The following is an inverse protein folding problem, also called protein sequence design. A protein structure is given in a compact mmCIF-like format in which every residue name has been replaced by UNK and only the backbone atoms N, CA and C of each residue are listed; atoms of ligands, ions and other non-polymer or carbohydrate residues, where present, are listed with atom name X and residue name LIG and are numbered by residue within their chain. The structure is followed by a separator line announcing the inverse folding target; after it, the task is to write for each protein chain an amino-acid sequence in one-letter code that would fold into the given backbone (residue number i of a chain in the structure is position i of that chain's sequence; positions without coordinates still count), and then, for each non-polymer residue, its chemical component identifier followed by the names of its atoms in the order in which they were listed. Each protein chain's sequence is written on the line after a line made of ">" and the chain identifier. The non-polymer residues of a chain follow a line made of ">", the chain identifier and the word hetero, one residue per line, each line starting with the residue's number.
data_IF_744884868464
#
_entry.id   IF_744884868464
#
_cell.length_a   1.000
_cell.length_b   1.000
_cell.length_c   1.000
_cell.angle_alpha   90.00
_cell.angle_beta   90.00
_cell.angle_gamma   90.00
#
_symmetry.space_group_name_H-M   'P 1'
#
loop_
_entity.id
_entity.type
_entity.pdbx_description
1 polymer ?
#
# COMPACT_ATOMS: atom_id res chain seq x y z
N UNK A 1 -16.33 1.19 -22.86
CA UNK A 1 -16.36 0.30 -21.78
C UNK A 1 -15.16 -0.09 -22.06
N UNK A 2 -14.15 -1.03 -22.50
CA UNK A 2 -12.72 -1.61 -22.31
C UNK A 2 -11.85 -0.36 -22.48
N UNK A 3 -11.98 0.57 -23.43
CA UNK A 3 -11.11 1.43 -23.48
C UNK A 3 -10.95 2.40 -21.92
N UNK A 4 -12.22 2.61 -21.62
CA UNK A 4 -12.20 3.29 -20.42
C UNK A 4 -11.50 2.38 -19.10
N UNK A 5 -12.00 1.28 -18.97
CA UNK A 5 -11.20 0.38 -17.95
C UNK A 5 -10.08 0.02 -17.86
N UNK A 6 -9.31 0.33 -19.41
CA UNK A 6 -7.97 -0.06 -19.34
C UNK A 6 -7.29 1.22 -19.04
N UNK A 7 -7.93 2.69 -19.16
CA UNK A 7 -7.36 3.74 -18.31
C UNK A 7 -7.17 3.71 -17.08
N UNK A 8 -8.35 3.29 -16.39
CA UNK A 8 -8.62 3.88 -15.49
C UNK A 8 -7.53 2.54 -14.73
N UNK A 9 -7.76 1.62 -15.08
CA UNK A 9 -6.31 0.70 -14.71
C UNK A 9 -4.89 1.39 -14.68
N UNK A 10 -4.60 1.85 -16.09
CA UNK A 10 -3.61 2.20 -15.88
C UNK A 10 -3.27 3.55 -15.19
N UNK A 11 -4.21 4.56 -14.73
CA UNK A 11 -3.57 5.56 -13.76
C UNK A 11 -3.87 4.80 -12.02
N UNK A 12 -4.60 3.93 -11.70
CA UNK A 12 -4.19 3.02 -10.29
C UNK A 12 -2.80 3.00 -10.50
N UNK A 13 -2.45 1.83 -11.60
CA UNK A 13 -0.86 1.37 -11.91
C UNK A 13 -0.10 2.17 -11.77
N UNK A 14 -0.22 3.17 -12.42
CA UNK A 14 0.81 4.48 -12.20
C UNK A 14 1.07 5.06 -10.98
N UNK A 15 0.03 5.16 -9.88
CA UNK A 15 -0.09 5.69 -8.67
C UNK A 15 0.55 4.66 -7.95
N UNK A 16 0.87 3.13 -8.26
CA UNK A 16 0.95 2.65 -7.35
C UNK A 16 2.79 2.36 -7.78
N UNK A 17 2.46 2.26 -8.68
CA UNK A 17 4.17 2.40 -9.40
C UNK A 17 5.12 3.33 -9.05
N UNK A 18 4.37 4.76 -8.78
CA UNK A 18 5.05 5.93 -8.36
C UNK A 18 5.12 6.08 -6.82
N UNK A 19 4.58 5.30 -6.03
CA UNK A 19 4.71 4.95 -4.49
C UNK A 19 5.94 3.74 -4.60
N UNK A 20 6.22 2.94 -5.19
CA UNK A 20 7.03 1.80 -5.46
C UNK A 20 8.57 2.35 -5.98
N UNK A 21 8.48 3.01 -6.98
CA UNK A 21 9.95 3.93 -7.81
C UNK A 21 10.53 4.44 -6.56
N UNK A 22 9.80 5.07 -5.43
CA UNK A 22 10.62 5.58 -4.07
C UNK A 22 11.98 5.15 -3.57
N UNK A 23 11.23 3.52 -2.88
CA UNK A 23 11.56 2.73 -1.85
C UNK A 23 12.90 2.54 -2.07
N UNK A 24 13.54 2.18 -3.38
CA UNK A 24 15.20 1.51 -3.32
C UNK A 24 16.23 2.93 -3.45
N UNK A 25 15.69 4.12 -3.94
CA UNK A 25 16.06 5.30 -4.31
C UNK A 25 16.51 5.92 -2.70
N UNK A 26 15.48 5.58 -1.99
CA UNK A 26 15.65 6.73 -0.43
C UNK A 26 16.80 6.67 0.11
N UNK A 27 17.37 5.13 0.06
CA UNK A 27 18.85 5.72 0.98
C UNK A 27 20.00 6.10 0.52
N UNK A 28 20.01 6.03 -1.09
CA UNK A 28 21.03 7.55 -2.18
C UNK A 28 20.59 8.56 -1.46
N UNK A 29 18.92 8.75 -1.89
CA UNK A 29 18.76 10.38 -1.05
C UNK A 29 18.85 10.79 0.02
N UNK A 30 18.97 10.01 0.98
CA UNK A 30 18.96 10.32 2.24
C UNK A 30 20.74 10.33 2.60
N UNK A 31 21.64 9.85 2.24
CA UNK A 31 22.80 9.98 2.27
C UNK A 31 23.13 11.36 1.70
N UNK A 32 22.93 11.42 0.18
CA UNK A 32 23.00 12.70 -0.68
C UNK A 32 22.76 13.59 0.14
N UNK A 33 22.02 14.00 0.62
CA UNK A 33 21.28 15.29 1.58
C UNK A 33 21.03 15.35 2.74
N UNK A 34 22.00 14.47 3.53
CA UNK A 34 22.72 14.57 4.34
C UNK A 34 21.44 13.86 5.63
N UNK A 35 20.54 13.33 5.28
CA UNK A 35 18.97 13.19 6.02
C UNK A 35 19.17 11.47 6.55
N UNK A 36 18.06 11.50 7.89
CA UNK A 36 18.53 10.41 8.66
C UNK A 36 16.94 9.39 8.37
N UNK A 37 16.85 8.10 9.05
CA UNK A 37 16.14 7.58 8.78
C UNK A 37 14.49 7.97 9.48
N UNK A 38 14.67 8.87 10.32
CA UNK A 38 13.55 9.52 10.91
C UNK A 38 12.88 10.58 9.64
N UNK A 39 13.90 11.15 8.92
CA UNK A 39 13.07 12.09 8.11
C UNK A 39 12.57 11.35 6.73
N UNK A 40 13.29 9.88 6.52
CA UNK A 40 12.33 9.00 5.81
C UNK A 40 10.71 8.52 6.51
N UNK A 41 11.18 8.39 7.62
CA UNK A 41 9.79 7.63 8.14
C UNK A 41 8.85 8.64 8.25
N UNK A 42 9.13 10.50 7.94
CA UNK A 42 7.77 11.75 8.00
C UNK A 42 7.83 11.50 6.44
N UNK A 43 8.92 10.96 5.48
CA UNK A 43 8.57 11.25 4.45
C UNK A 43 7.37 10.42 3.74
N UNK A 44 7.31 9.20 4.08
CA UNK A 44 6.49 8.26 3.95
C UNK A 44 5.13 8.33 4.72
N UNK A 45 5.15 8.61 6.18
CA UNK A 45 3.94 9.25 6.82
C UNK A 45 3.48 10.66 6.10
N UNK A 46 4.15 11.64 6.21
CA UNK A 46 3.36 12.73 5.29
C UNK A 46 2.50 11.88 3.84
N UNK A 47 2.97 11.04 3.40
CA UNK A 47 2.09 10.94 2.00
C UNK A 47 1.08 9.81 2.40
N UNK A 48 1.18 9.07 3.65
CA UNK A 48 0.26 8.66 3.75
C UNK A 48 -1.04 8.90 4.99
N UNK A 49 -0.52 10.21 5.39
CA UNK A 49 -1.64 11.02 6.23
C UNK A 49 -2.49 11.88 5.32
N UNK A 50 -1.40 12.26 4.31
CA UNK A 50 -2.39 13.44 3.20
C UNK A 50 -3.67 12.85 2.40
N UNK A 51 -2.68 11.57 1.89
CA UNK A 51 -4.03 10.49 1.41
C UNK A 51 -5.08 10.14 2.10
N UNK A 52 -4.89 9.48 4.09
CA UNK A 52 -6.04 9.67 4.56
C UNK A 52 -7.11 10.68 5.01
N UNK A 53 -6.37 11.67 5.18
CA UNK A 53 -7.50 12.61 5.03
C UNK A 53 -8.10 13.58 3.97
N UNK A 54 -7.69 12.92 2.80
CA UNK A 54 -7.51 13.59 1.07
C UNK A 54 -8.80 12.75 0.72
N UNK A 55 -9.03 10.99 1.23
CA UNK A 55 -9.82 10.30 0.74
C UNK A 55 -11.08 10.37 0.50
N UNK A 56 -11.39 10.68 1.92
CA UNK A 56 -12.97 11.11 2.17
C UNK A 56 -13.94 12.18 1.39
N UNK A 57 -12.64 12.85 1.38
CA UNK A 57 -12.89 14.05 0.67
C UNK A 57 -13.03 14.17 -1.29
N UNK A 58 -12.19 13.25 -1.87
CA UNK A 58 -11.52 13.10 -3.08
C UNK A 58 -13.10 12.56 -3.30
N UNK A 59 -14.05 11.23 -2.95
CA UNK A 59 -15.06 10.24 -2.90
C UNK A 59 -16.23 11.18 -2.95
N UNK A 60 -16.05 12.19 -2.07
CA UNK A 60 -17.58 13.24 -2.11
C UNK A 60 -17.36 13.85 -3.04
N UNK A 61 -16.38 14.83 -3.56
CA UNK A 61 -16.16 15.72 -4.51
C UNK A 61 -16.18 15.08 -5.94
N UNK A 62 -15.78 13.38 -6.10
CA UNK A 62 -15.97 12.67 -7.41
C UNK A 62 -17.64 12.26 -7.71
N UNK A 63 -18.09 12.08 -6.16
CA UNK A 63 -19.36 11.87 -7.02
C UNK A 63 -20.55 13.62 -7.22
N UNK A 64 -19.71 14.35 -6.37
CA UNK A 64 -20.42 15.78 -6.83
C UNK A 64 -20.54 16.64 -7.98
N UNK A 65 -18.81 16.75 -8.16
CA UNK A 65 -18.11 17.26 -9.35
C UNK A 65 -17.68 16.15 -10.99
N UNK A 66 -18.10 15.28 -10.90
CA UNK A 66 -17.56 13.94 -11.53
C UNK A 66 -16.52 13.18 -11.22
N UNK A 67 -16.30 12.39 -11.60
CA UNK A 67 -15.49 11.59 -11.29
C UNK A 67 -14.34 11.47 -12.03
N UNK A 68 -14.46 11.90 -13.61
CA UNK A 68 -13.74 12.29 -14.35
C UNK A 68 -12.58 13.49 -13.81
N UNK A 69 -13.35 14.24 -13.10
CA UNK A 69 -12.42 15.74 -13.42
C UNK A 69 -11.37 15.35 -11.82
N UNK A 70 -12.00 14.75 -11.01
CA UNK A 70 -11.55 14.41 -10.08
C UNK A 70 -9.88 13.54 -10.28
N UNK A 71 -10.26 12.56 -10.81
CA UNK A 71 -9.07 12.01 -11.35
C UNK A 71 -8.10 12.38 -12.10
N UNK A 72 -8.67 13.66 -12.94
CA UNK A 72 -7.62 13.97 -14.02
C UNK A 72 -7.00 15.70 -12.92
N UNK A 73 -7.37 16.25 -11.74
CA UNK A 73 -6.65 16.97 -10.80
C UNK A 73 -6.12 15.88 -10.15
N UNK A 74 -5.89 14.89 -9.87
CA UNK A 74 -5.39 14.10 -8.80
C UNK A 74 -4.19 13.38 -9.74
N UNK A 75 -4.11 13.49 -10.93
CA UNK A 75 -3.00 12.81 -12.04
C UNK A 75 -2.02 13.90 -12.33
N UNK A 76 -2.66 15.93 -12.24
CA UNK A 76 -1.54 16.83 -12.07
C UNK A 76 -0.67 16.80 -10.82
N UNK A 77 -1.83 16.42 -9.85
CA UNK A 77 -0.97 16.54 -8.73
C UNK A 77 0.13 15.24 -8.26
N UNK A 78 -0.02 14.46 -8.99
CA UNK A 78 0.41 12.96 -9.21
C UNK A 78 2.04 13.43 -9.72
N UNK A 79 2.14 14.26 -11.23
CA UNK A 79 3.06 14.73 -12.07
C UNK A 79 3.80 15.50 -11.47
N UNK A 80 3.22 16.72 -10.71
CA UNK A 80 3.95 18.19 -9.89
C UNK A 80 4.48 17.23 -8.68
N UNK A 81 3.93 15.88 -7.99
CA UNK A 81 4.55 15.60 -6.73
C UNK A 81 6.12 15.10 -7.42
N UNK A 82 6.11 14.37 -8.25
CA UNK A 82 6.83 13.43 -8.66
C UNK A 82 8.28 14.13 -9.61
N UNK A 83 7.56 15.36 -10.09
CA UNK A 83 8.73 16.08 -10.79
C UNK A 83 9.51 17.04 -9.30
N UNK A 84 8.24 17.49 -8.45
CA UNK A 84 9.20 18.44 -6.99
C UNK A 84 9.92 17.25 -6.59
N UNK A 85 9.70 15.84 -6.10
CA UNK A 85 10.61 15.12 -6.16
C UNK A 85 11.73 15.23 -7.01
N UNK A 86 11.88 14.97 -7.65
CA UNK A 86 13.03 14.81 -8.66
C UNK A 86 13.99 16.05 -8.45
N UNK A 87 13.52 16.88 -8.56
CA UNK A 87 14.20 18.53 -8.52
C UNK A 87 14.33 18.89 -7.14
N UNK A 88 13.52 18.08 -5.73
CA UNK A 88 14.05 17.89 -4.41
C UNK A 88 15.56 18.40 -4.39
N UNK A 89 15.87 19.35 -3.41
CA UNK A 89 17.51 19.79 -2.86
C UNK A 89 17.44 19.66 -1.13
N UNK A 90 16.02 19.45 -0.53
CA UNK A 90 15.64 19.97 0.80
C UNK A 90 15.04 18.81 1.01
N UNK A 91 14.74 18.55 2.51
CA UNK A 91 14.15 18.21 3.00
C UNK A 91 12.70 18.87 2.94
N UNK A 92 12.29 20.27 2.94
CA UNK A 92 11.14 20.66 2.83
C UNK A 92 10.40 20.82 1.42
N UNK A 93 10.97 20.56 0.39
CA UNK A 93 10.74 20.22 -0.74
C UNK A 93 10.47 18.67 -1.03
N UNK A 94 11.07 18.04 -0.07
CA UNK A 94 10.51 16.83 -0.36
C UNK A 94 8.84 16.20 0.52
N UNK A 95 9.09 17.07 1.70
CA UNK A 95 8.19 16.31 3.04
C UNK A 95 6.56 17.09 1.87
N UNK A 96 6.58 18.25 1.01
CA UNK A 96 5.72 18.94 0.22
C UNK A 96 5.31 17.89 -1.04
N UNK A 97 6.10 17.43 -1.33
CA UNK A 97 6.11 16.36 -2.80
C UNK A 97 5.21 15.38 -2.02
N UNK A 98 5.87 14.29 -0.93
CA UNK A 98 4.79 13.70 -0.51
C UNK A 98 3.69 13.96 0.03
N UNK A 99 3.70 15.30 0.49
CA UNK A 99 1.91 15.55 0.73
C UNK A 99 0.98 15.58 -0.40
N UNK A 100 1.87 16.52 -1.89
CA UNK A 100 1.23 16.58 -2.76
C UNK A 100 0.81 14.75 -3.22
N UNK A 101 1.96 14.07 -3.21
CA UNK A 101 1.42 12.69 -3.32
C UNK A 101 0.17 11.93 -2.72
N UNK A 102 0.66 12.36 -1.53
CA UNK A 102 -0.54 11.51 -0.71
C UNK A 102 -2.25 12.04 -1.00
N UNK A 103 -1.83 13.35 -1.39
CA UNK A 103 -3.16 14.03 -1.77
C UNK A 103 -4.07 13.79 -3.34
N UNK A 104 -2.97 13.71 -4.44
CA UNK A 104 -3.48 12.97 -5.72
C UNK A 104 -3.57 11.78 -5.55
N UNK A 105 -3.25 10.76 -4.43
CA UNK A 105 -3.66 9.17 -4.59
C UNK A 105 -5.01 8.92 -3.70
N UNK A 106 -5.55 9.96 -2.52
CA UNK A 106 -6.46 10.61 -2.22
C UNK A 106 -7.45 11.04 -3.48
N UNK A 107 -7.33 11.59 -4.04
CA UNK A 107 -8.53 11.94 -4.88
C UNK A 107 -8.60 10.69 -6.17
N UNK A 108 -7.72 10.59 -6.44
CA UNK A 108 -7.27 9.41 -8.02
C UNK A 108 -8.24 7.85 -7.46
N UNK A 109 -8.00 7.57 -6.54
CA UNK A 109 -8.16 6.33 -5.87
C UNK A 109 -9.91 5.98 -6.07
N UNK A 110 -10.71 6.95 -5.24
CA UNK A 110 -12.24 6.92 -5.22
C UNK A 110 -12.57 7.32 -6.18
N UNK A 111 -11.92 8.25 -7.06
CA UNK A 111 -12.47 8.36 -8.61
C UNK A 111 -12.57 7.11 -9.28
N UNK A 112 -11.33 6.61 -9.08
CA UNK A 112 -11.08 5.46 -10.28
C UNK A 112 -12.16 4.46 -9.63
N UNK A 113 -12.34 4.24 -8.83
CA UNK A 113 -13.23 3.10 -8.07
C UNK A 113 -14.60 3.14 -8.23
N UNK A 114 -14.65 4.09 -7.46
CA UNK A 114 -16.31 4.87 -8.21
C UNK A 114 -16.25 4.66 -9.63
N UNK A 115 -16.04 5.55 -10.50
CA UNK A 115 -15.85 5.31 -11.73
C UNK A 115 -15.90 3.85 -12.39
N UNK A 116 -15.11 2.67 -11.44
CA UNK A 116 -15.45 1.38 -12.59
C UNK A 116 -16.58 0.72 -11.65
N UNK A 117 -17.08 0.80 -10.48
CA UNK A 117 -18.15 0.63 -10.24
C UNK A 117 -19.23 1.15 -11.22
N UNK A 118 -19.23 2.26 -11.51
CA UNK A 118 -20.74 3.03 -12.30
C UNK A 118 -20.63 2.39 -13.58
N UNK A 119 -19.35 1.67 -14.51
CA UNK A 119 -19.24 1.28 -15.94
C UNK A 119 -19.01 -0.06 -15.78
N UNK A 120 -19.33 -0.58 -14.47
CA UNK A 120 -18.80 -2.17 -14.55
C UNK A 120 -20.79 -2.93 -14.33
N UNK A 121 -21.44 -3.84 -15.67
CA UNK A 121 -22.61 -4.46 -14.63
C UNK A 121 -22.59 -5.24 -13.83
N UNK A 122 -23.47 -5.58 -13.19
CA UNK A 122 -23.61 -6.50 -11.90
C UNK A 122 -23.12 -7.40 -11.80
N UNK A 123 -22.72 -8.12 -12.66
CA UNK A 123 -21.85 -9.56 -12.65
C UNK A 123 -20.58 -9.50 -13.14
N UNK A 124 -19.76 -8.40 -14.14
CA UNK A 124 -18.97 -7.89 -13.89
C UNK A 124 -18.06 -7.34 -13.02
N UNK A 125 -18.49 -6.49 -12.03
CA UNK A 125 -18.25 -5.47 -11.39
C UNK A 125 -17.15 -6.56 -9.99
N UNK A 126 -17.18 -7.84 -10.05
CA UNK A 126 -16.71 -8.24 -8.65
C UNK A 126 -15.03 -8.92 -9.38
N UNK A 127 -15.41 -9.09 -10.88
CA UNK A 127 -14.25 -9.43 -11.61
C UNK A 127 -13.13 -7.77 -11.93
N UNK A 128 -14.43 -6.89 -12.54
CA UNK A 128 -12.97 -5.89 -12.41
C UNK A 128 -12.54 -5.36 -11.49
N UNK A 129 -13.18 -5.01 -10.27
CA UNK A 129 -12.72 -4.75 -8.87
C UNK A 129 -11.05 -6.27 -8.21
N UNK A 130 -11.48 -6.95 -8.55
CA UNK A 130 -9.80 -8.28 -8.88
C UNK A 130 -9.16 -8.28 -9.80
N UNK A 131 -9.26 -7.55 -11.15
CA UNK A 131 -7.75 -6.65 -11.36
C UNK A 131 -7.45 -5.30 -10.95
N UNK A 132 -8.22 -4.42 -10.68
CA UNK A 132 -7.75 -3.55 -9.66
C UNK A 132 -7.04 -3.76 -8.94
N UNK A 133 -7.33 -4.77 -8.08
CA UNK A 133 -6.04 -5.15 -7.27
C UNK A 133 -4.68 -5.67 -7.44
N UNK A 134 -4.86 -7.10 -8.23
CA UNK A 134 -4.39 -7.30 -9.39
C UNK A 134 -3.29 -6.63 -9.86
N UNK A 135 -3.09 -4.91 -10.54
CA UNK A 135 -3.08 -3.95 -10.82
C UNK A 135 -2.24 -3.20 -9.62
N UNK A 136 -2.80 -3.05 -8.65
CA UNK A 136 -2.50 -2.38 -7.77
C UNK A 136 -1.15 -3.23 -6.96
N UNK A 137 -1.54 -4.46 -7.22
CA UNK A 137 0.14 -5.23 -6.48
C UNK A 137 0.94 -5.40 -7.53
N UNK A 138 0.66 -5.38 -8.89
CA UNK A 138 1.59 -5.11 -10.03
C UNK A 138 2.56 -3.88 -9.85
N UNK A 139 1.88 -2.76 -10.03
CA UNK A 139 2.41 -1.32 -9.47
C UNK A 139 3.38 -1.38 -8.34
N UNK A 140 2.92 -1.64 -7.12
CA UNK A 140 3.99 -1.98 -6.08
C UNK A 140 4.82 -2.97 -6.14
N UNK A 141 5.18 -4.07 -6.58
CA UNK A 141 5.93 -5.32 -7.55
C UNK A 141 6.84 -4.43 -8.25
N UNK A 142 6.29 -3.98 -9.91
CA UNK A 142 7.55 -3.26 -10.84
C UNK A 142 7.96 -2.51 -10.35
N UNK A 143 7.09 -1.51 -9.27
CA UNK A 143 7.55 0.03 -9.17
C UNK A 143 9.16 0.12 -8.62
N UNK A 144 9.74 -0.52 -7.26
CA UNK A 144 10.92 -0.76 -6.91
C UNK A 144 11.86 -1.26 -7.88
N UNK A 145 11.51 -2.29 -8.67
CA UNK A 145 12.00 -2.55 -10.17
C UNK A 145 12.48 -1.86 -11.15
N UNK A 146 11.96 -0.88 -11.43
CA UNK A 146 12.07 0.59 -12.26
C UNK A 146 12.68 1.87 -11.71
N UNK A 147 12.49 1.61 -10.19
CA UNK A 147 13.10 2.48 -9.64
C UNK A 147 14.60 2.25 -9.27
N UNK A 148 15.10 0.83 -8.68
CA UNK A 148 16.29 0.81 -8.55
C UNK A 148 17.38 0.72 -10.07
N UNK A 149 16.70 0.17 -11.07
CA UNK A 149 16.94 0.17 -12.31
C UNK A 149 17.44 1.31 -12.99
N UNK A 150 15.99 2.20 -12.95
CA UNK A 150 16.65 3.89 -13.53
C UNK A 150 17.68 4.47 -12.51
N UNK A 151 17.37 4.35 -11.38
CA UNK A 151 18.31 4.94 -10.19
C UNK A 151 20.31 4.87 -10.55
N UNK A 152 20.47 3.89 -11.32
CA UNK A 152 21.40 3.20 -11.90
C UNK A 152 22.28 5.05 -12.76
N UNK A 153 21.62 4.85 -13.75
CA UNK A 153 21.67 5.85 -14.68
C UNK A 153 22.10 7.21 -14.00
N UNK A 154 20.68 7.57 -12.99
CA UNK A 154 20.35 8.86 -12.24
C UNK A 154 19.55 8.46 -10.95
N UNK A 155 19.74 8.91 -9.71
CA UNK A 155 18.86 8.92 -8.95
C UNK A 155 17.89 9.76 -9.31
N UNK A 156 17.73 10.57 -9.57
CA UNK A 156 16.43 11.54 -9.69
C UNK A 156 15.55 10.74 -11.54
N UNK A 157 16.24 10.04 -12.06
CA UNK A 157 15.46 9.78 -13.66
C UNK A 157 14.56 8.65 -13.10
N UNK A 158 13.80 8.03 -12.43
CA UNK A 158 12.48 7.42 -12.16
C UNK A 158 11.42 8.40 -11.25
N UNK A 159 12.07 9.30 -10.57
CA UNK A 159 10.92 10.15 -10.51
C UNK A 159 10.77 11.07 -11.47
N UNK A 160 11.24 11.38 -12.40
CA UNK A 160 11.37 11.96 -13.74
C UNK A 160 10.46 11.37 -14.88
N UNK A 161 10.42 9.88 -14.85
CA UNK A 161 9.91 8.77 -15.37
C UNK A 161 8.34 8.73 -14.94
N UNK A 162 7.90 8.67 -13.97
CA UNK A 162 6.71 8.30 -13.07
C UNK A 162 6.33 10.12 -13.28
N UNK A 163 6.55 11.09 -13.00
CA UNK A 163 6.15 12.50 -13.45
C UNK A 163 5.86 12.73 -14.82
N UNK A 164 6.70 12.02 -15.97
CA UNK A 164 5.79 11.55 -17.26
C UNK A 164 5.04 11.10 -17.50
N UNK A 165 5.16 9.94 -16.76
CA UNK A 165 3.92 9.00 -17.16
C UNK A 165 2.72 9.42 -16.48
N UNK A 166 2.97 10.58 -15.47
CA UNK A 166 1.39 10.88 -14.88
C UNK A 166 0.80 12.06 -15.64
N UNK A 167 1.58 13.14 -16.62
CA UNK A 167 1.36 13.92 -17.53
C UNK A 167 0.45 13.26 -18.58
N UNK A 168 1.10 11.66 -19.09
CA UNK A 168 0.76 10.98 -20.40
C UNK A 168 -0.96 10.41 -19.74
N UNK A 169 -0.84 10.00 -18.66
CA UNK A 169 -2.27 9.33 -17.89
C UNK A 169 -2.98 10.69 -17.90
N UNK A 170 -2.76 11.91 -17.32
CA UNK A 170 -3.41 13.10 -17.51
C UNK A 170 -3.84 13.47 -18.50
N UNK A 171 -3.40 13.17 -19.64
CA UNK A 171 -3.73 13.75 -21.25
C UNK A 171 -4.80 12.45 -21.48
N UNK A 172 -4.50 11.47 -21.44
CA UNK A 172 -4.75 10.31 -21.48
C UNK A 172 -6.89 10.51 -20.93
N UNK A 173 -6.64 10.64 -19.54
CA UNK A 173 -7.97 10.80 -19.21
C UNK A 173 -8.80 11.97 -19.51
N UNK A 174 -8.22 12.97 -19.96
CA UNK A 174 -9.01 13.80 -20.35
C UNK A 174 -9.48 13.52 -22.00
N UNK A 175 -8.70 13.07 -22.63
CA UNK A 175 -9.50 12.61 -24.01
C UNK A 175 -10.24 11.63 -24.24
N UNK A 176 -9.89 10.35 -23.39
CA UNK A 176 -10.61 9.16 -23.78
C UNK A 176 -11.32 8.63 -22.75
N UNK A 177 -11.32 9.11 -21.08
CA UNK A 177 -12.91 9.31 -20.19
C UNK A 177 -13.53 10.10 -20.24
N UNK A 178 -14.93 9.31 -20.67
CA UNK A 178 -16.43 10.09 -20.41
C UNK A 178 -16.90 9.76 -18.92
N UNK A 179 -16.91 10.93 -18.53
CA UNK A 179 -18.15 10.63 -17.25
C UNK A 179 -19.80 10.09 -17.93
N UNK A 180 -20.09 8.94 -16.85
CA UNK A 180 -21.09 8.02 -17.53
C UNK A 180 -21.98 9.13 -17.51
N UNK A 181 -23.16 9.06 -17.78
CA UNK A 181 -24.54 9.57 -18.02
C UNK A 181 -24.82 9.22 -16.62
N UNK A 182 -25.24 10.21 -15.69
CA UNK A 182 -25.73 9.84 -14.50
C UNK A 182 -26.63 8.61 -14.92
N UNK A 183 -27.18 7.56 -14.82
CA UNK A 183 -28.05 6.51 -14.68
C UNK A 183 -28.70 7.34 -13.51
N UNK A 184 -30.33 7.90 -14.05
CA UNK A 184 -31.27 8.65 -13.63
C UNK A 184 -31.49 7.77 -12.12
N UNK A 185 -31.45 8.61 -10.76
CA UNK A 185 -30.83 8.07 -9.49
C UNK A 185 -32.72 7.37 -8.80
N UNK A 186 -32.50 6.34 -9.16
CA UNK A 186 -33.54 5.80 -8.58
C UNK A 186 -32.93 4.72 -7.85
N UNK A 187 -31.41 4.68 -6.98
CA UNK A 187 -30.68 4.52 -6.26
C UNK A 187 -29.15 5.22 -5.49
N UNK A 188 -30.00 5.87 -4.82
CA UNK A 188 -29.42 6.59 -3.82
C UNK A 188 -29.72 5.59 -2.63
N UNK A 189 -28.55 4.86 -2.53
CA UNK A 189 -28.43 3.87 -1.23
C UNK A 189 -28.75 4.93 -0.45
N UNK A 190 -30.50 4.96 0.15
CA UNK A 190 -30.39 6.05 1.28
C UNK A 190 -28.97 5.78 2.82
N UNK A 191 -28.52 6.48 2.49
CA UNK A 191 -27.84 6.30 3.65
C UNK A 191 -28.33 6.16 5.00
N UNK A 192 -28.99 4.57 5.19
CA UNK A 192 -29.45 4.31 6.44
C UNK A 192 -28.82 4.29 7.83
N UNK A 193 -28.78 5.88 7.93
CA UNK A 193 -28.16 6.12 9.67
C UNK A 193 -28.56 4.48 10.76
N UNK A 194 -29.63 4.12 10.54
CA UNK A 194 -29.77 2.75 11.18
C UNK A 194 -28.39 1.67 11.25
N UNK A 195 -27.86 1.80 10.55
CA UNK A 195 -26.91 0.66 10.16
C UNK A 195 -25.53 0.48 11.39
N UNK A 196 -25.39 1.96 11.75
CA UNK A 196 -24.49 2.09 12.92
C UNK A 196 -24.68 2.52 14.12
N UNK A 197 -26.54 1.98 14.15
CA UNK A 197 -27.03 2.28 15.41
C UNK A 197 -26.69 1.16 16.66
N UNK A 198 -26.36 -0.16 16.04
CA UNK A 198 -26.53 -1.21 16.39
C UNK A 198 -25.65 -2.13 16.12
N UNK A 199 -24.16 -1.90 16.19
CA UNK A 199 -22.33 -2.36 16.03
C UNK A 199 -22.42 -2.91 16.92
N UNK A 200 -22.05 -4.14 16.67
CA UNK A 200 -21.53 -4.72 18.41
C UNK A 200 -20.23 -5.05 18.01
N UNK A 201 -19.28 -3.67 18.24
CA UNK A 201 -17.70 -3.51 18.23
C UNK A 201 -17.00 -4.73 18.96
N UNK A 202 -17.78 -5.78 19.18
CA UNK A 202 -17.28 -6.87 20.23
C UNK A 202 -16.32 -7.65 18.88
N UNK A 203 -17.32 -7.66 17.64
CA UNK A 203 -16.55 -8.40 16.59
C UNK A 203 -15.87 -8.21 15.73
N UNK A 204 -15.63 -6.75 15.92
CA UNK A 204 -14.74 -6.04 14.71
C UNK A 204 -13.88 -5.27 15.84
N UNK A 205 -13.31 -5.76 16.78
CA UNK A 205 -12.05 -5.50 17.26
C UNK A 205 -11.02 -5.92 17.19
N UNK A 206 -11.37 -7.90 16.77
CA UNK A 206 -9.99 -8.24 17.02
C UNK A 206 -9.70 -7.97 15.12
N UNK A 207 -10.31 -8.38 14.35
CA UNK A 207 -9.76 -7.53 12.64
C UNK A 207 -9.23 -6.17 12.90
N UNK A 208 -9.94 -5.49 13.46
CA UNK A 208 -9.33 -3.82 13.04
C UNK A 208 -8.31 -3.95 14.34
N UNK A 209 -7.56 -4.66 15.18
CA UNK A 209 -6.23 -4.55 15.62
C UNK A 209 -5.53 -5.54 14.96
N UNK A 210 -5.74 -6.72 14.34
CA UNK A 210 -4.93 -7.40 13.24
C UNK A 210 -4.72 -6.35 12.18
N UNK A 211 -5.28 -5.47 11.74
CA UNK A 211 -5.20 -4.46 10.19
C UNK A 211 -4.41 -3.71 11.05
N UNK A 212 -4.64 -3.01 12.04
CA UNK A 212 -3.55 -1.83 12.34
C UNK A 212 -2.39 -2.59 12.50
N UNK A 213 -2.37 -3.46 13.35
CA UNK A 213 -0.66 -4.23 13.60
C UNK A 213 -0.25 -4.26 12.70
N UNK A 214 -0.68 -5.56 11.36
CA UNK A 214 -0.21 -5.67 10.04
C UNK A 214 -0.11 -4.66 9.25
N UNK A 215 -0.31 -3.52 9.35
CA UNK A 215 0.03 -2.32 8.27
C UNK A 215 0.77 -1.60 9.28
N UNK A 216 1.43 -1.78 10.36
CA UNK A 216 1.86 -0.75 10.93
C UNK A 216 3.20 -1.95 10.79
N UNK A 217 3.24 -3.10 10.67
CA UNK A 217 4.51 -3.74 10.81
C UNK A 217 5.39 -4.01 9.49
N UNK A 218 4.52 -3.85 8.78
CA UNK A 218 4.60 -4.20 7.11
C UNK A 218 5.17 -2.99 6.87
N UNK A 219 4.26 -1.77 6.94
CA UNK A 219 4.57 -0.48 6.64
C UNK A 219 6.00 0.29 7.28
N UNK A 220 6.47 -0.02 8.42
CA UNK A 220 7.82 0.14 9.11
C UNK A 220 8.85 -1.19 8.64
N UNK A 221 8.71 -2.08 7.93
CA UNK A 221 9.27 -3.36 7.56
C UNK A 221 9.85 -2.41 5.97
N UNK A 222 8.64 -2.79 5.33
CA UNK A 222 9.02 -1.55 3.75
C UNK A 222 9.63 -0.52 3.63
N UNK A 223 9.46 0.71 4.60
CA UNK A 223 9.91 1.84 4.40
C UNK A 223 11.49 1.38 5.09
N UNK A 224 11.85 1.11 6.12
CA UNK A 224 13.46 0.55 5.97
C UNK A 224 13.73 -0.96 5.67
N UNK A 225 13.18 -1.30 4.74
CA UNK A 225 14.24 -2.45 4.30
C UNK A 225 15.03 -2.04 3.41
N UNK A 226 14.90 -1.20 2.87
CA UNK A 226 16.12 -0.45 1.80
C UNK A 226 17.12 0.48 2.60
N UNK A 227 17.42 0.77 3.56
CA UNK A 227 18.00 1.49 4.87
C UNK A 227 19.07 0.53 5.20
N UNK A 228 18.07 -0.69 6.09
CA UNK A 228 18.76 -1.39 6.74
C UNK A 228 19.67 -2.54 5.52
N UNK A 229 19.05 -2.66 4.66
CA UNK A 229 20.36 -3.67 3.40
C UNK A 229 20.69 -2.78 3.10
N UNK A 230 20.82 -1.53 2.75
CA UNK A 230 21.97 -1.03 2.47
C UNK A 230 23.22 -0.50 3.26
N UNK A 231 23.12 -0.09 4.52
CA UNK A 231 23.51 0.05 6.01
C UNK A 231 24.31 -1.41 6.16
N UNK A 232 23.60 -2.76 6.22
CA UNK A 232 24.20 -3.80 6.76
C UNK A 232 25.05 -4.56 5.59
N UNK A 233 24.97 -4.49 4.42
CA UNK A 233 25.43 -5.44 3.10
C UNK A 233 25.67 -4.68 1.91
N UNK A 234 25.74 -3.15 2.48
CA UNK A 234 25.78 -2.46 1.20
C UNK A 234 25.25 -2.91 0.06
N UNK A 235 23.76 -2.49 0.04
CA UNK A 235 22.95 -3.08 -1.44
C UNK A 235 22.61 -1.72 -2.01
N UNK A 236 22.58 -2.09 -3.50
CA UNK A 236 22.55 -1.00 -4.31
C UNK A 236 21.20 -0.56 -4.46
N UNK A 237 20.46 0.39 -4.94
CA UNK A 237 19.48 0.19 -5.50
C UNK A 237 18.96 -0.89 -6.64
N UNK A 238 19.69 -1.14 -7.39
CA UNK A 238 19.21 -2.20 -7.99
C UNK A 238 19.10 -3.59 -7.27
N UNK A 239 19.81 -3.88 -6.18
CA UNK A 239 20.23 -5.16 -5.54
C UNK A 239 19.14 -5.50 -4.63
N UNK A 240 18.56 -4.08 -3.67
CA UNK A 240 17.34 -3.50 -3.44
C UNK A 240 16.00 -4.20 -4.15
N UNK A 241 16.12 -3.64 -5.45
CA UNK A 241 14.90 -3.60 -6.35
C UNK A 241 14.79 -5.09 -6.87
N UNK A 242 16.37 -5.75 -7.02
CA UNK A 242 15.40 -7.58 -7.25
C UNK A 242 15.39 -7.84 -5.87
N UNK A 243 15.55 -7.65 -4.76
CA UNK A 243 15.02 -8.51 -3.49
C UNK A 243 13.67 -7.98 -3.18
N UNK A 244 13.12 -6.71 -3.86
CA UNK A 244 11.32 -7.00 -3.55
C UNK A 244 10.92 -7.12 -4.90
N UNK A 245 11.22 -7.05 -5.54
CA UNK A 245 10.69 -8.27 -6.83
C UNK A 245 11.11 -9.51 -6.68
N UNK A 246 11.70 -9.89 -6.31
CA UNK A 246 12.08 -11.29 -5.82
C UNK A 246 11.24 -11.72 -4.64
N UNK A 247 10.81 -11.02 -3.94
CA UNK A 247 9.92 -11.27 -2.70
C UNK A 247 8.59 -11.33 -2.92
N UNK A 248 7.68 -10.25 -4.00
CA UNK A 248 6.53 -9.73 -4.14
C UNK A 248 6.18 -10.80 -5.45
N UNK A 249 7.25 -11.25 -6.27
CA UNK A 249 6.95 -12.73 -7.38
C UNK A 249 6.62 -14.19 -6.06
N UNK A 250 7.57 -13.97 -5.68
CA UNK A 250 7.49 -15.45 -4.69
C UNK A 250 6.63 -15.62 -3.73
N UNK A 251 6.14 -14.25 -3.31
CA UNK A 251 4.81 -14.47 -2.52
C UNK A 251 3.68 -14.46 -3.29
N UNK A 252 3.21 -13.75 -4.54
CA UNK A 252 2.39 -13.63 -5.08
C UNK A 252 2.19 -15.63 -6.24
N UNK A 253 3.39 -15.64 -6.36
CA UNK A 253 3.11 -17.35 -6.78
C UNK A 253 2.77 -18.03 -5.26
N UNK A 254 3.20 -17.89 -4.22
CA UNK A 254 2.86 -18.69 -3.27
C UNK A 254 1.23 -18.47 -2.40
N UNK A 255 1.25 -17.39 -2.89
CA UNK A 255 -0.60 -16.81 -2.92
C UNK A 255 -1.69 -17.65 -3.79
N UNK A 256 -1.36 -17.56 -4.81
CA UNK A 256 -2.24 -18.19 -5.86
C UNK A 256 -1.68 -19.70 -5.60
N UNK A 257 -0.90 -20.45 -5.34
CA UNK A 257 -1.24 -21.77 -5.57
C UNK A 257 -1.32 -22.20 -4.23
N UNK A 258 -1.31 -21.62 -2.76
CA UNK A 258 -1.55 -22.27 -1.56
C UNK A 258 -2.80 -21.97 -0.73
N UNK A 259 -2.77 -20.29 -1.15
CA UNK A 259 -4.24 -19.88 -0.38
C UNK A 259 -5.20 -20.47 -0.24
N UNK A 260 -5.59 -20.78 -1.45
CA UNK A 260 -7.07 -21.42 -1.71
C UNK A 260 -6.80 -23.01 -0.85
N UNK A 261 -5.90 -23.72 -1.04
CA UNK A 261 -5.67 -25.05 -0.27
C UNK A 261 -5.39 -25.27 1.12
N UNK A 262 -4.76 -23.57 1.60
CA UNK A 262 -5.09 -23.54 3.24
C UNK A 262 -5.65 -23.22 3.72
N UNK A 263 -6.76 -22.49 3.39
CA UNK A 263 -8.11 -22.20 3.78
C UNK A 263 -9.54 -22.95 3.75
N UNK A 264 -8.93 -24.19 3.20
CA UNK A 264 -9.93 -25.72 3.11
C UNK A 264 -9.47 -25.96 4.41
N UNK A 265 -8.44 -26.30 5.06
CA UNK A 265 -8.01 -27.23 6.02
C UNK A 265 -7.91 -26.45 7.22
N UNK A 266 -8.04 -24.58 7.34
CA UNK A 266 -7.86 -24.30 8.05
C UNK A 266 -8.66 -22.83 8.83
N UNK A 267 -9.29 -22.48 9.78
CA UNK A 267 -9.81 -20.84 9.85
C UNK A 267 -9.02 -19.83 9.57
N UNK A 268 -9.86 -18.41 8.58
CA UNK A 268 -8.66 -17.58 8.72
C UNK A 268 -7.65 -17.09 9.74
N UNK A 269 -8.01 -16.86 10.82
CA UNK A 269 -7.23 -16.54 12.26
C UNK A 269 -6.18 -17.20 12.62
N UNK A 270 -6.28 -18.88 12.56
CA UNK A 270 -5.50 -19.54 12.23
C UNK A 270 -4.38 -19.72 11.08
N UNK A 271 -5.01 -19.35 9.87
CA UNK A 271 -4.13 -19.21 9.01
C UNK A 271 -3.47 -17.45 9.19
N UNK A 272 -3.78 -16.77 9.89
CA UNK A 272 -3.32 -15.36 10.34
C UNK A 272 -2.14 -15.67 11.32
N UNK A 273 -2.43 -16.41 11.97
CA UNK A 273 -1.66 -17.05 13.12
C UNK A 273 -0.56 -17.58 12.89
N UNK A 274 -0.66 -18.68 11.84
CA UNK A 274 0.33 -18.95 11.26
C UNK A 274 1.62 -18.60 10.31
N UNK A 275 0.68 -17.44 9.66
CA UNK A 275 1.32 -16.59 8.98
C UNK A 275 2.06 -16.01 9.56
N UNK A 276 1.77 -15.15 11.33
CA UNK A 276 2.47 -14.27 11.62
C UNK A 276 3.30 -14.62 12.33
N UNK A 277 3.42 -16.00 12.90
CA UNK A 277 4.67 -16.65 13.24
C UNK A 277 5.56 -16.94 12.58
N UNK A 278 5.53 -17.09 11.02
CA UNK A 278 6.29 -17.53 9.99
C UNK A 278 6.91 -15.76 9.75
N UNK A 279 6.39 -14.68 9.94
CA UNK A 279 7.08 -13.81 9.12
C UNK A 279 7.67 -13.26 10.66
N UNK A 280 7.29 -13.26 11.74
CA UNK A 280 8.25 -13.17 12.85
C UNK A 280 9.49 -13.95 12.66
N UNK A 281 9.73 -15.36 12.26
CA UNK A 281 10.93 -16.46 12.63
C UNK A 281 11.68 -15.73 11.38
N UNK A 282 11.08 -15.23 9.64
CA UNK A 282 11.98 -15.16 8.68
C UNK A 282 12.32 -13.87 9.25
N UNK A 283 11.72 -12.67 9.73
CA UNK A 283 12.25 -11.72 10.30
C UNK A 283 13.54 -11.61 11.45
N UNK A 284 13.53 -12.85 11.99
CA UNK A 284 15.00 -12.84 13.31
C UNK A 284 15.69 -13.43 12.63
N UNK A 285 15.36 -14.31 11.05
CA UNK A 285 16.58 -14.84 10.31
C UNK A 285 17.31 -13.70 9.56
N UNK A 286 16.42 -12.82 9.26
CA UNK A 286 17.17 -11.42 8.55
C UNK A 286 17.87 -10.72 9.35
N UNK A 287 17.60 -10.28 10.68
CA UNK A 287 18.44 -9.72 11.67
C UNK A 287 19.50 -10.57 12.01
N UNK A 288 19.80 -11.87 12.34
CA UNK A 288 20.57 -12.81 12.19
C UNK A 288 21.47 -13.04 10.99
N UNK A 289 20.58 -12.58 10.04
CA UNK A 289 21.82 -12.91 8.56
C UNK A 289 22.96 -11.76 8.47
N UNK A 290 24.18 -11.57 8.11
CA UNK A 290 25.56 -10.95 7.58
C UNK A 290 25.43 -11.22 6.31
N UNK A 291 25.26 -12.11 5.76
CA UNK A 291 25.91 -12.23 4.22
C UNK A 291 25.00 -11.55 3.28
N UNK A 292 25.76 -10.54 2.17
CA UNK A 292 24.92 -10.42 1.14
C UNK A 292 23.90 -11.18 0.63
N UNK A 293 24.66 -12.68 0.27
CA UNK A 293 23.62 -13.70 -0.53
C UNK A 293 22.32 -13.95 0.49
N UNK A 294 22.54 -14.41 1.32
CA UNK A 294 21.93 -14.96 2.58
C UNK A 294 21.29 -13.99 2.74
N UNK A 295 21.22 -12.88 2.63
CA UNK A 295 20.05 -11.68 3.04
C UNK A 295 18.50 -11.52 1.80
N UNK A 296 19.96 -11.72 0.94
CA UNK A 296 18.86 -11.57 -0.50
C UNK A 296 18.18 -12.88 -0.44
N UNK A 297 18.53 -14.33 0.06
CA UNK A 297 17.24 -15.46 -0.11
C UNK A 297 16.11 -15.07 0.64
N UNK A 298 16.37 -14.67 1.73
CA UNK A 298 15.56 -14.44 3.18
C UNK A 298 14.83 -13.41 2.24
N UNK A 299 15.43 -12.19 2.08
CA UNK A 299 14.20 -11.38 0.96
C UNK A 299 13.33 -12.00 0.49
N UNK A 300 13.85 -13.17 -0.76
CA UNK A 300 12.66 -13.61 -1.30
C UNK A 300 11.47 -14.07 -0.16
N UNK A 301 11.45 -14.65 0.39
CA UNK A 301 11.04 -15.31 1.41
C UNK A 301 9.98 -14.58 2.26
N UNK A 302 10.60 -13.30 2.87
CA UNK A 302 9.69 -12.66 3.48
C UNK A 302 8.75 -11.42 3.44
N UNK A 303 8.06 -11.56 2.73
CA UNK A 303 6.94 -11.05 1.65
C UNK A 303 5.87 -11.99 2.07
N UNK A 304 6.19 -13.59 1.78
CA UNK A 304 5.09 -14.29 2.00
C UNK A 304 4.37 -14.18 2.66
N UNK A 305 4.59 -14.45 3.96
CA UNK A 305 3.83 -14.49 5.27
C UNK A 305 3.12 -12.79 5.66
N UNK A 306 3.56 -12.03 5.29
CA UNK A 306 2.24 -10.84 4.93
C UNK A 306 1.54 -10.64 3.50
N UNK A 307 1.72 -10.78 2.68
CA UNK A 307 0.98 -11.18 1.74
C UNK A 307 0.22 -12.05 1.80
N UNK A 308 -0.01 -13.14 2.14
CA UNK A 308 -0.66 -13.97 2.57
C UNK A 308 -1.58 -14.06 3.45
N UNK A 309 -1.04 -12.79 4.77
CA UNK A 309 -2.29 -12.28 6.05
C UNK A 309 -3.07 -11.29 5.07
N UNK A 310 -3.00 -10.39 3.87
CA UNK A 310 -3.88 -9.54 3.81
C UNK A 310 -5.19 -9.99 3.31
N UNK A 311 -4.94 -11.18 2.26
CA UNK A 311 -6.18 -11.85 1.62
C UNK A 311 -7.21 -12.68 2.58
N UNK A 312 -6.46 -12.96 3.89
CA UNK A 312 -7.39 -13.86 5.34
C UNK A 312 -7.63 -12.64 5.76
N UNK A 313 -7.38 -11.53 6.07
CA UNK A 313 -7.74 -10.88 6.79
C UNK A 313 -8.88 -9.93 6.46
N UNK A 314 -8.97 -10.15 4.93
CA UNK A 314 -9.68 -9.20 3.94
C UNK A 314 -11.33 -10.26 3.90
N UNK A 315 -10.91 -11.19 3.83
CA UNK A 315 -12.18 -12.57 4.21
C UNK A 315 -12.75 -12.54 5.10
N UNK A 316 -12.02 -12.38 6.38
CA UNK A 316 -12.21 -12.71 7.57
C UNK A 316 -13.37 -11.59 7.90
N UNK A 317 -12.64 -9.94 7.52
CA UNK A 317 -14.02 -9.12 7.53
C UNK A 317 -14.81 -9.21 7.13
N UNK A 318 -15.14 -9.50 5.45
CA UNK A 318 -16.19 -9.78 4.99
C UNK A 318 -16.91 -10.87 5.58
N UNK A 319 -16.49 -11.90 6.06
CA UNK A 319 -17.46 -13.00 6.69
C UNK A 319 -18.02 -12.83 7.99
N UNK A 320 -17.50 -11.92 8.69
CA UNK A 320 -18.69 -11.03 9.69
C UNK A 320 -19.18 -9.74 9.65
N UNK A 321 -18.81 -9.03 8.51
CA UNK A 321 -19.61 -8.12 8.21
C UNK A 321 -20.98 -8.54 7.37
N UNK A 322 -21.15 -9.86 6.99
CA UNK A 322 -22.79 -9.88 6.70
C UNK A 322 -23.08 -9.07 5.60
N UNK A 323 -24.39 -8.43 5.80
CA UNK A 323 -24.75 -6.83 4.41
C UNK A 323 -24.03 -5.99 4.94
N UNK A 324 -23.30 -5.65 6.07
CA UNK A 324 -22.33 -4.55 6.34
C UNK A 324 -21.00 -4.38 5.83
N UNK A 325 -21.19 -5.02 4.21
CA UNK A 325 -19.50 -4.45 4.03
C UNK A 325 -18.88 -3.61 3.54
N UNK A 326 -19.91 -2.82 3.47
CA UNK A 326 -19.18 -1.47 3.62
C UNK A 326 -18.48 -0.70 4.75
N UNK A 327 -19.22 -1.22 5.37
CA UNK A 327 -18.85 -1.06 6.85
C UNK A 327 -17.41 -1.50 7.25
N UNK A 328 -17.06 -2.55 6.96
CA UNK A 328 -16.40 -3.37 7.38
C UNK A 328 -15.09 -2.90 6.00
N UNK A 329 -15.78 -2.83 5.33
CA UNK A 329 -14.24 -2.05 4.20
C UNK A 329 -13.55 -0.77 4.69
N UNK A 330 -14.71 0.42 4.94
CA UNK A 330 -14.57 1.18 5.47
C UNK A 330 -13.45 1.13 6.61
N UNK A 331 -13.97 0.40 7.98
CA UNK A 331 -12.61 0.37 8.67
C UNK A 331 -11.72 -0.49 8.40
N UNK A 332 -11.55 -1.52 7.42
CA UNK A 332 -10.55 -1.94 7.03
C UNK A 332 -9.50 -0.98 6.33
N UNK A 333 -9.99 -0.04 6.07
CA UNK A 333 -9.11 0.55 5.16
C UNK A 333 -8.59 1.97 6.19
N UNK A 334 -9.59 2.04 6.97
CA UNK A 334 -9.10 3.50 7.78
C UNK A 334 -7.91 2.65 8.85
N UNK A 335 -8.02 2.13 9.50
CA UNK A 335 -6.40 1.18 10.22
C UNK A 335 -5.85 0.42 9.27
N UNK A 336 -6.03 0.42 8.26
CA UNK A 336 -4.71 0.13 7.10
C UNK A 336 -4.01 1.72 7.35
N UNK A 337 -4.83 2.47 6.83
CA UNK A 337 -3.83 4.16 6.43
C UNK A 337 -3.15 4.71 8.12
N UNK A 338 -3.88 3.95 8.73
CA UNK A 338 -3.14 4.69 10.47
C UNK A 338 -1.98 3.74 10.47
N UNK A 339 -2.02 2.45 10.45
CA UNK A 339 -0.36 1.60 10.54
C UNK A 339 0.42 2.10 9.36
N UNK A 340 -0.13 2.58 8.32
CA UNK A 340 1.33 3.16 7.01
C UNK A 340 1.72 4.48 7.32
N UNK A 341 1.08 5.03 8.77
CA UNK A 341 0.75 6.62 8.75
C UNK A 341 1.99 6.42 10.01
N UNK A 342 1.71 5.38 10.96
CA UNK A 342 2.52 5.13 12.37
C UNK A 342 3.65 5.04 11.92
N UNK A 343 3.76 3.69 11.49
CA UNK A 343 4.88 2.81 11.34
C UNK A 343 6.21 3.51 10.85
N UNK A 344 6.02 4.01 9.89
CA UNK A 344 7.09 4.82 9.32
C UNK A 344 8.18 5.47 10.40
N UNK A 345 6.66 6.46 10.78
CA UNK A 345 7.45 7.28 11.76
C UNK A 345 8.23 6.67 12.93
N UNK A 346 7.74 5.83 13.35
CA UNK A 346 8.29 4.62 14.88
C UNK A 346 9.13 4.13 14.39
N UNK A 347 9.35 3.43 12.96
CA UNK A 347 10.53 2.85 12.36
C UNK A 347 11.49 3.78 12.43
N UNK A 348 11.17 4.85 11.45
CA UNK A 348 12.23 5.63 11.35
C UNK A 348 13.27 6.51 12.47
N UNK A 349 12.54 6.50 13.14
CA UNK A 349 13.11 6.93 15.09
C UNK A 349 13.78 6.00 15.17
N UNK A 350 13.19 4.85 15.78
CA UNK A 350 14.25 3.65 15.97
C UNK A 350 15.66 3.56 15.19
N UNK A 351 15.34 3.42 13.94
CA UNK A 351 16.48 3.18 13.22
C UNK A 351 17.67 4.51 13.34
N UNK A 352 17.64 5.95 13.96
CA UNK A 352 18.32 6.43 14.05
C UNK A 352 19.13 5.81 15.31
N UNK A 353 18.02 5.26 16.31
CA UNK A 353 19.02 4.53 17.47
C UNK A 353 19.79 3.56 17.28
N UNK A 354 19.14 2.42 16.32
CA UNK A 354 19.80 1.41 15.84
C UNK A 354 19.58 1.05 14.90
N UNK A 355 20.26 0.38 13.89
CA UNK A 355 19.75 -0.14 12.45
C UNK A 355 18.66 -1.38 12.54
N UNK A 356 18.96 -2.29 13.75
CA UNK A 356 17.85 -3.12 13.87
C UNK A 356 16.53 -3.54 14.62
N UNK A 357 16.53 -1.96 15.63
CA UNK A 357 15.96 -1.96 16.49
C UNK A 357 13.96 -1.77 15.63
N UNK A 358 14.04 -1.37 14.36
CA UNK A 358 12.41 -1.32 13.68
C UNK A 358 12.48 -3.10 13.53
N UNK A 359 13.41 -3.54 13.07
CA UNK A 359 12.80 -4.95 12.85
C UNK A 359 12.92 -5.68 14.31
N UNK A 360 13.10 -5.50 15.34
CA UNK A 360 13.09 -6.42 17.00
C UNK A 360 11.44 -5.72 16.94
N UNK A 361 11.36 -4.36 16.66
CA UNK A 361 9.82 -3.74 16.93
C UNK A 361 8.60 -4.60 16.04
N UNK A 362 9.12 -4.79 14.61
CA UNK A 362 7.95 -5.50 13.82
C UNK A 362 7.82 -7.47 14.11
N UNK A 363 9.32 -7.75 14.68
CA UNK A 363 8.93 -9.12 15.34
C UNK A 363 8.24 -9.28 16.36
N UNK A 364 8.39 -7.80 17.31
CA UNK A 364 7.64 -7.89 18.81
C UNK A 364 5.72 -7.73 18.53
N UNK A 365 5.75 -6.85 17.76
CA UNK A 365 4.26 -6.38 17.02
C UNK A 365 4.02 -7.59 16.85
N UNK A 366 4.25 -8.52 15.49
CA UNK A 366 4.03 -9.47 15.07
C UNK A 366 4.31 -10.73 16.07
N UNK A 367 4.76 -10.92 17.15
CA UNK A 367 4.77 -12.02 17.69
C UNK A 367 3.72 -11.78 18.60
N UNK A 368 3.85 -10.87 19.83
CA UNK A 368 2.21 -10.32 20.17
C UNK A 368 1.23 -10.78 19.81
N UNK A 369 0.63 -10.11 18.50
CA UNK A 369 -0.18 -10.59 17.62
C UNK A 369 -0.69 -11.88 17.71
N UNK A 370 0.86 -12.59 17.42
CA UNK A 370 0.59 -14.52 17.19
C UNK A 370 -0.05 -15.06 18.60
N UNK A 371 0.30 -14.61 19.84
CA UNK A 371 0.08 -14.64 20.74
C UNK A 371 -1.10 -14.52 21.50
N UNK A 372 -1.60 -13.43 20.92
CA UNK A 372 -2.98 -13.27 21.71
C UNK A 372 -3.96 -13.28 21.09
N UNK A 373 -3.89 -13.73 19.91
CA UNK A 373 -5.62 -14.33 19.05
C UNK A 373 -5.87 -15.24 20.04
N UNK A 374 -5.40 -16.41 20.62
CA UNK A 374 -5.93 -17.21 21.03
C UNK A 374 -6.26 -16.87 22.35
N UNK A 375 -6.19 -16.02 23.06
CA UNK A 375 -6.99 -15.26 24.05
C UNK A 375 -7.93 -14.55 23.62
N UNK A 376 -7.88 -14.12 22.24
CA UNK A 376 -8.86 -12.71 21.65
C UNK A 376 -10.21 -14.26 21.24
N UNK A 377 -9.98 -14.99 21.15
CA UNK A 377 -11.43 -16.17 20.82
C UNK A 377 -12.28 -16.48 22.20
N UNK A 378 -11.26 -16.61 23.33
CA UNK A 378 -12.28 -17.27 24.41
C UNK A 378 -13.23 -16.50 24.85
N UNK A 379 -13.39 -15.19 24.74
CA UNK A 379 -14.17 -13.73 24.93
C UNK A 379 -15.22 -13.51 23.53
#
# INVERSE_FOLDING_TARGET
>A
MKKQLFILYFNIFLIFLGIGLVIPVLPVYLKDLGLKGSDLGMLVAAFALSQMIISPFGGTLADKLGKKLIICIGLVFFAVSEFMFAAGQSFTILIISRVLGGFSAGMVMPGVTGMIADISPGADKAKNFGYMSAIINSGFILGPGFGGFLAEISHRLPFYVAGTLGVVAFIMSVLLIHNPQKATTDGFHQYQPELFTKINWKVFITPVILTLVLAFGLSAFETLFSLYTADKVNYTPKDISIAIIGGGVFGALFQVFFFDKFMKYMSELNFIAWSLLYSAIVLVMLVLANGYWTIMIISFVVFIGFDMIRPALTNYFSNIAGKRQGFAGGLNSTFTSMGNFIGPLVAGALFDVNLEFPLYMAIAAVSYTHLTLPTIYSV
#
